data_IF_439260488021
#
_entry.id   IF_439260488021
#
_cell.length_a   1.000
_cell.length_b   1.000
_cell.length_c   1.000
_cell.angle_alpha   90.00
_cell.angle_beta   90.00
_cell.angle_gamma   90.00
#
_symmetry.space_group_name_H-M   'P 1'
#
loop_
_entity.id
_entity.type
_entity.pdbx_description
1 polymer ?
#
# COMPACT_ATOMS: atom_id res chain seq x y z
N UNK A 1 -29.61 7.55 0.72
CA UNK A 1 -29.03 6.14 0.18
C UNK A 1 -30.00 5.24 -0.17
N UNK A 2 -31.35 4.75 -0.05
CA UNK A 2 -31.44 4.13 -0.81
C UNK A 2 -32.30 4.69 -2.11
N UNK A 3 -32.68 5.49 -2.22
CA UNK A 3 -33.33 6.31 -3.04
C UNK A 3 -32.56 6.37 -4.78
N UNK A 4 -31.21 6.51 -4.09
CA UNK A 4 -30.16 6.62 -4.74
C UNK A 4 -29.20 5.17 -5.77
N UNK A 5 -29.62 4.01 -4.72
CA UNK A 5 -29.36 2.89 -5.10
C UNK A 5 -30.51 1.83 -6.22
N UNK A 6 -31.93 2.79 -5.86
CA UNK A 6 -32.99 2.12 -6.65
C UNK A 6 -32.95 3.10 -8.12
N UNK A 7 -32.65 3.91 -7.97
CA UNK A 7 -32.23 5.00 -9.17
C UNK A 7 -30.91 4.47 -10.12
N UNK A 8 -29.62 4.28 -9.42
CA UNK A 8 -28.85 3.05 -10.41
C UNK A 8 -29.44 1.82 -10.67
N UNK A 9 -30.05 1.29 -10.06
CA UNK A 9 -31.32 -0.35 -10.56
C UNK A 9 -31.89 -0.17 -11.73
N UNK A 10 -32.13 1.02 -11.89
CA UNK A 10 -33.24 1.53 -12.87
C UNK A 10 -32.75 1.77 -14.23
N UNK A 11 -31.87 2.47 -14.10
CA UNK A 11 -30.89 3.01 -14.97
C UNK A 11 -29.90 2.28 -15.07
N UNK A 12 -29.53 1.31 -14.64
CA UNK A 12 -29.01 -0.14 -15.33
C UNK A 12 -29.76 -1.11 -15.82
N UNK A 13 -31.08 -1.23 -15.42
CA UNK A 13 -31.97 -2.13 -16.06
C UNK A 13 -32.53 -1.40 -17.45
N UNK A 14 -32.68 -0.28 -17.69
CA UNK A 14 -33.57 0.36 -18.90
C UNK A 14 -32.16 1.00 -19.62
N UNK A 15 -31.09 1.00 -19.19
CA UNK A 15 -29.95 1.21 -19.94
C UNK A 15 -28.74 0.69 -20.69
N UNK A 16 -28.40 0.00 -19.66
CA UNK A 16 -27.15 -0.99 -19.85
C UNK A 16 -27.50 -2.63 -19.91
N UNK A 17 -28.50 -3.54 -19.08
CA UNK A 17 -29.06 -4.46 -19.56
C UNK A 17 -29.60 -4.58 -20.76
N UNK A 18 -30.43 -3.99 -21.45
CA UNK A 18 -30.75 -4.40 -23.27
C UNK A 18 -29.67 -4.29 -23.96
N UNK A 19 -28.43 -3.76 -23.56
CA UNK A 19 -27.69 -3.23 -24.51
C UNK A 19 -26.49 -4.92 -24.47
N UNK A 20 -26.31 -5.74 -23.61
CA UNK A 20 -26.00 -7.19 -23.30
C UNK A 20 -26.87 -7.95 -22.61
N UNK A 21 -25.87 -9.50 -22.43
CA UNK A 21 -26.19 -10.05 -21.07
C UNK A 21 -25.54 -9.60 -19.57
N UNK A 22 -25.74 -8.73 -19.47
CA UNK A 22 -25.12 -8.34 -18.03
C UNK A 22 -26.11 -8.77 -16.76
N UNK A 23 -25.65 -8.90 -15.45
CA UNK A 23 -26.43 -9.15 -14.44
C UNK A 23 -25.77 -8.28 -13.38
N UNK A 24 -26.06 -7.80 -11.73
CA UNK A 24 -25.86 -7.38 -11.27
C UNK A 24 -26.17 -8.46 -10.01
N UNK A 25 -25.75 -9.26 -9.33
CA UNK A 25 -25.53 -9.48 -8.37
C UNK A 25 -25.91 -9.03 -6.82
N UNK A 26 -27.34 -8.53 -6.36
CA UNK A 26 -27.22 -8.29 -5.24
C UNK A 26 -26.95 -8.29 -3.82
N UNK A 27 -26.57 -9.97 -4.28
CA UNK A 27 -25.49 -10.32 -3.05
C UNK A 27 -24.42 -10.26 -2.88
N UNK A 28 -24.01 -9.20 -4.27
CA UNK A 28 -22.35 -8.69 -3.74
C UNK A 28 -21.94 -7.13 -4.01
N UNK A 29 -23.00 -6.51 -3.97
CA UNK A 29 -23.23 -5.19 -4.33
C UNK A 29 -23.21 -4.86 -2.50
N UNK A 30 -21.65 -4.84 -2.20
CA UNK A 30 -21.44 -4.05 -0.67
C UNK A 30 -21.48 -2.70 -0.68
N UNK A 31 -21.57 -1.80 0.34
CA UNK A 31 -20.88 -0.70 0.47
C UNK A 31 -20.34 -0.24 -0.36
N UNK A 32 -19.14 -0.90 0.10
CA UNK A 32 -17.34 0.07 -0.91
C UNK A 32 -17.84 0.00 -2.17
N UNK A 33 -17.96 -1.33 -2.71
CA UNK A 33 -18.37 -1.60 -4.15
C UNK A 33 -19.30 -0.33 -4.62
N UNK A 34 -20.14 -0.17 -4.48
CA UNK A 34 -21.40 1.40 -4.30
C UNK A 34 -20.17 2.75 -4.27
N UNK A 35 -19.72 2.75 -3.23
CA UNK A 35 -18.71 3.70 -2.76
C UNK A 35 -17.84 4.49 -3.71
N UNK A 36 -17.08 2.75 -4.19
CA UNK A 36 -16.10 3.00 -5.45
C UNK A 36 -16.75 3.52 -6.86
N UNK A 37 -18.23 2.82 -7.19
CA UNK A 37 -18.53 3.65 -8.57
C UNK A 37 -18.86 5.32 -7.98
N UNK A 38 -19.41 5.44 -6.86
CA UNK A 38 -19.76 6.98 -6.67
C UNK A 38 -18.13 7.98 -6.71
N UNK A 39 -17.33 7.24 -6.17
CA UNK A 39 -15.80 8.15 -6.02
C UNK A 39 -15.20 8.21 -7.19
N UNK A 40 -15.26 7.22 -8.66
CA UNK A 40 -15.52 7.20 -9.77
C UNK A 40 -16.05 8.09 -10.62
N UNK A 41 -17.21 7.85 -10.41
CA UNK A 41 -18.17 8.98 -11.19
C UNK A 41 -18.33 10.20 -10.58
N UNK A 42 -17.75 10.71 -9.13
CA UNK A 42 -17.10 12.17 -8.75
C UNK A 42 -16.37 12.36 -9.41
N UNK A 43 -15.44 11.66 -9.71
CA UNK A 43 -13.72 12.22 -10.09
C UNK A 43 -13.80 12.21 -11.41
N UNK A 44 -14.99 11.36 -12.21
CA UNK A 44 -15.00 12.00 -13.73
C UNK A 44 -15.82 13.21 -14.04
N UNK A 45 -16.53 14.03 -12.68
CA UNK A 45 -17.59 14.43 -12.79
C UNK A 45 -17.09 16.20 -12.31
N UNK A 46 -15.28 16.15 -11.97
CA UNK A 46 -14.58 17.16 -11.36
C UNK A 46 -15.20 17.36 -9.82
N UNK A 47 -15.21 16.48 -8.83
CA UNK A 47 -15.68 16.85 -7.75
C UNK A 47 -17.22 17.00 -7.42
N UNK A 48 -17.72 17.21 -8.26
CA UNK A 48 -18.84 17.85 -8.25
C UNK A 48 -20.47 17.00 -8.79
N UNK A 49 -20.59 15.68 -7.89
CA UNK A 49 -21.45 14.49 -8.76
C UNK A 49 -23.22 15.54 -8.55
N UNK A 50 -23.11 16.50 -9.50
CA UNK A 50 -24.84 16.71 -9.40
C UNK A 50 -25.68 15.61 -10.27
N UNK A 51 -27.15 15.39 -10.01
CA UNK A 51 -28.00 15.09 -10.53
C UNK A 51 -27.91 15.34 -12.33
N UNK A 52 -27.64 16.31 -13.14
CA UNK A 52 -27.22 16.59 -14.18
C UNK A 52 -25.62 15.75 -15.00
N UNK A 53 -24.76 15.55 -14.02
CA UNK A 53 -23.74 15.40 -14.58
C UNK A 53 -23.61 13.69 -13.88
N UNK A 54 -24.53 13.04 -13.71
CA UNK A 54 -24.06 11.81 -13.39
C UNK A 54 -24.18 10.70 -14.51
N UNK A 55 -25.55 11.36 -14.97
CA UNK A 55 -25.75 10.27 -16.61
C UNK A 55 -24.79 10.77 -17.42
N UNK A 56 -24.16 11.62 -17.83
CA UNK A 56 -22.76 11.63 -18.40
C UNK A 56 -21.74 10.79 -18.07
N UNK A 57 -21.46 11.26 -16.97
CA UNK A 57 -20.27 10.54 -16.26
C UNK A 57 -20.34 8.96 -16.24
N UNK A 58 -21.66 8.50 -15.53
CA UNK A 58 -21.76 7.08 -15.98
C UNK A 58 -21.56 6.68 -17.75
N UNK A 59 -21.92 7.53 -18.56
CA UNK A 59 -22.21 6.74 -20.04
C UNK A 59 -20.53 6.74 -20.61
N UNK A 60 -19.37 7.75 -19.95
CA UNK A 60 -18.40 7.61 -19.39
C UNK A 60 -17.72 6.15 -19.30
N UNK A 61 -18.38 5.93 -18.11
CA UNK A 61 -17.33 4.60 -17.48
C UNK A 61 -17.54 3.62 -18.40
N UNK A 62 -19.04 3.18 -18.39
CA UNK A 62 -20.05 2.27 -19.48
C UNK A 62 -19.08 2.16 -20.51
N UNK A 63 -18.61 2.86 -21.58
CA UNK A 63 -18.15 3.33 -22.82
C UNK A 63 -16.46 2.89 -22.62
N UNK A 64 -15.77 3.33 -21.45
CA UNK A 64 -14.43 2.88 -20.84
C UNK A 64 -13.83 1.18 -21.61
N UNK A 65 -12.96 1.59 -22.48
CA UNK A 65 -12.32 0.14 -23.42
C UNK A 65 -12.29 -0.75 -22.34
N UNK A 66 -11.60 -0.92 -20.95
CA UNK A 66 -12.01 -1.68 -19.83
C UNK A 66 -13.36 -2.65 -19.41
N UNK A 67 -14.17 -1.64 -20.00
CA UNK A 67 -15.69 -2.49 -19.68
C UNK A 67 -15.82 -3.34 -20.97
N UNK A 68 -15.17 -3.03 -21.91
CA UNK A 68 -15.79 -3.86 -23.07
C UNK A 68 -14.68 -5.21 -23.77
N UNK A 69 -13.61 -5.18 -22.74
CA UNK A 69 -12.52 -6.06 -22.65
C UNK A 69 -13.06 -7.63 -22.40
N UNK A 70 -14.02 -7.17 -21.58
CA UNK A 70 -14.31 -8.68 -20.67
C UNK A 70 -15.55 -9.50 -20.97
N UNK A 71 -15.27 -8.97 -22.11
CA UNK A 71 -17.16 -10.03 -22.97
C UNK A 71 -16.98 -11.60 -22.75
N UNK A 72 -15.69 -12.40 -22.85
CA UNK A 72 -15.03 -14.05 -22.97
C UNK A 72 -14.93 -14.18 -21.33
N UNK A 73 -15.02 -13.62 -20.39
CA UNK A 73 -14.62 -14.31 -19.38
C UNK A 73 -15.65 -14.88 -17.90
N UNK A 74 -15.60 -16.14 -17.85
CA UNK A 74 -16.24 -16.64 -16.73
C UNK A 74 -15.69 -15.82 -15.61
N UNK A 75 -14.88 -15.35 -15.40
CA UNK A 75 -14.23 -14.72 -14.11
C UNK A 75 -14.68 -13.84 -14.04
N UNK A 76 -16.00 -13.82 -12.53
CA UNK A 76 -16.55 -12.59 -12.59
C UNK A 76 -15.74 -11.53 -12.00
N UNK A 77 -17.28 -10.95 -11.40
CA UNK A 77 -16.70 -9.20 -10.44
C UNK A 77 -15.41 -9.16 -9.70
N UNK A 78 -14.39 -9.85 -10.03
CA UNK A 78 -12.73 -10.35 -9.17
C UNK A 78 -12.36 -9.50 -10.33
N UNK A 79 -12.62 -9.36 -11.29
CA UNK A 79 -11.84 -8.64 -12.79
C UNK A 79 -11.87 -7.22 -13.09
N UNK A 80 -13.65 -7.17 -12.51
CA UNK A 80 -13.94 -5.55 -12.52
C UNK A 80 -13.31 -4.95 -11.60
N UNK A 81 -13.50 -5.42 -10.03
CA UNK A 81 -12.73 -4.40 -9.45
C UNK A 81 -10.96 -4.48 -9.18
N UNK A 82 -10.18 -5.80 -9.86
CA UNK A 82 -8.73 -5.54 -10.11
C UNK A 82 -8.42 -4.70 -10.89
N UNK A 83 -9.43 -4.39 -12.61
CA UNK A 83 -9.52 -3.49 -13.23
C UNK A 83 -9.87 -2.08 -12.82
N UNK A 84 -10.75 -2.08 -11.93
CA UNK A 84 -11.08 -1.03 -11.65
C UNK A 84 -9.93 -0.23 -10.72
N UNK A 85 -9.16 -1.32 -9.46
CA UNK A 85 -8.30 -0.97 -8.66
C UNK A 85 -6.70 -0.73 -9.59
N UNK A 86 -6.55 -1.70 -10.30
CA UNK A 86 -5.51 -1.03 -11.37
C UNK A 86 -5.86 -0.29 -12.14
N UNK A 87 -7.26 0.08 -12.35
CA UNK A 87 -6.97 1.52 -13.22
C UNK A 87 -6.49 3.06 -12.36
N UNK A 88 -6.80 2.76 -10.53
CA UNK A 88 -6.68 3.72 -9.59
C UNK A 88 -4.97 3.47 -9.76
N UNK A 89 -4.58 2.24 -9.43
CA UNK A 89 -3.21 2.65 -9.52
C UNK A 89 -2.07 2.52 -10.32
N UNK A 90 -2.81 2.30 -11.77
CA UNK A 90 -2.28 2.98 -13.16
C UNK A 90 -2.90 4.70 -12.96
N UNK A 91 -4.14 5.06 -12.76
CA UNK A 91 -4.25 6.26 -12.56
C UNK A 91 -3.05 7.33 -11.31
N UNK A 92 -3.13 6.66 -10.58
CA UNK A 92 -1.95 7.20 -9.73
C UNK A 92 -0.78 7.09 -10.10
N UNK A 93 -0.47 6.18 -11.38
CA UNK A 93 0.89 5.72 -11.93
C UNK A 93 1.16 6.65 -13.59
N UNK A 94 -0.48 7.05 -13.92
CA UNK A 94 -0.35 7.49 -15.29
C UNK A 94 -0.21 8.89 -14.95
N UNK A 95 -1.21 9.46 -14.00
CA UNK A 95 -1.04 10.99 -13.34
C UNK A 95 0.87 11.52 -13.05
N UNK A 96 1.93 10.05 -13.01
CA UNK A 96 2.78 10.77 -12.75
C UNK A 96 3.85 10.72 -13.39
N UNK A 97 3.19 11.00 -15.22
CA UNK A 97 3.80 11.88 -15.75
C UNK A 97 4.81 13.49 -15.61
N UNK A 98 4.23 13.55 -14.28
CA UNK A 98 4.78 14.82 -13.82
C UNK A 98 5.09 14.80 -12.15
N UNK A 99 4.56 13.50 -11.60
CA UNK A 99 4.82 13.51 -10.36
C UNK A 99 6.69 12.84 -10.14
N UNK A 100 7.39 13.74 -9.33
CA UNK A 100 8.96 13.35 -8.79
C UNK A 100 8.81 13.47 -7.30
N UNK A 101 8.93 12.61 -6.90
CA UNK A 101 9.24 12.37 -5.08
C UNK A 101 10.94 12.39 -5.26
N UNK A 102 10.74 13.89 -4.31
CA UNK A 102 12.45 14.25 -4.40
C UNK A 102 13.10 13.95 -3.27
N UNK A 103 14.50 13.76 -3.25
CA UNK A 103 15.66 13.26 -2.23
C UNK A 103 15.56 14.48 -1.48
N UNK A 104 14.90 13.75 0.12
CA UNK A 104 15.55 15.22 0.82
C UNK A 104 17.14 14.44 1.32
N UNK A 105 18.06 14.79 1.14
CA UNK A 105 19.08 14.56 1.46
C UNK A 105 19.66 15.19 2.75
N UNK A 106 19.65 14.72 4.15
CA UNK A 106 19.96 14.92 5.26
C UNK A 106 21.54 15.05 5.47
N UNK A 107 22.03 14.37 4.76
CA UNK A 107 23.72 13.99 4.80
C UNK A 107 24.50 12.89 3.81
N UNK A 108 25.52 12.58 3.49
CA UNK A 108 26.01 12.19 2.53
C UNK A 108 25.58 10.06 2.62
N UNK A 109 25.48 10.06 3.88
CA UNK A 109 24.86 8.64 4.19
C UNK A 109 23.05 8.68 4.48
N UNK A 110 22.43 9.79 4.12
CA UNK A 110 21.06 9.43 5.04
C UNK A 110 20.04 10.08 4.20
N UNK A 111 19.44 9.73 3.45
CA UNK A 111 17.90 10.33 2.80
C UNK A 111 16.73 10.10 3.11
N UNK A 112 15.93 10.64 2.57
CA UNK A 112 14.16 10.59 2.79
C UNK A 112 13.59 10.66 1.87
N UNK A 113 12.63 9.86 1.27
CA UNK A 113 11.27 10.21 0.16
C UNK A 113 10.26 10.27 1.19
N UNK A 114 9.85 11.44 0.82
CA UNK A 114 7.92 11.88 1.13
C UNK A 114 7.05 11.90 0.54
N UNK A 115 6.40 10.78 0.59
CA UNK A 115 5.14 11.79 -0.28
C UNK A 115 4.07 12.24 -0.46
N UNK A 116 3.07 12.79 -1.01
CA UNK A 116 2.28 13.69 -0.96
C UNK A 116 1.01 12.97 -0.02
N UNK A 117 0.30 13.89 0.56
CA UNK A 117 -0.94 13.58 1.34
C UNK A 117 -1.60 12.40 1.04
N UNK A 118 -1.74 12.55 -0.35
CA UNK A 118 -2.99 11.63 -1.10
C UNK A 118 -2.12 10.24 -1.06
N UNK A 119 -0.98 10.19 -0.92
CA UNK A 119 0.13 8.57 -1.26
C UNK A 119 0.42 8.06 0.30
N UNK A 120 -1.05 7.38 0.84
CA UNK A 120 -0.26 7.09 2.34
C UNK A 120 -1.21 5.41 1.84
N UNK A 121 -1.42 4.87 3.45
CA UNK A 121 -2.46 3.75 3.21
C UNK A 121 -3.78 4.10 3.89
N UNK A 122 -3.91 5.11 4.55
CA UNK A 122 -4.98 6.24 4.75
C UNK A 122 -5.66 6.66 3.81
N UNK A 123 -4.89 7.15 2.55
CA UNK A 123 -5.64 8.54 1.62
C UNK A 123 -5.64 7.69 0.32
N UNK A 124 -5.15 7.01 -0.26
CA UNK A 124 -5.17 6.08 -1.39
C UNK A 124 -6.33 5.59 -2.02
N UNK A 125 -7.23 5.92 -2.42
CA UNK A 125 -8.29 5.37 -3.40
C UNK A 125 -9.13 5.96 -2.20
N UNK A 126 -9.48 7.16 -1.83
CA UNK A 126 -9.88 8.12 -1.39
C UNK A 126 -10.45 7.58 0.14
N UNK A 127 -9.72 6.97 1.01
CA UNK A 127 -9.82 6.28 2.06
C UNK A 127 -9.48 7.18 3.04
N UNK A 128 -10.48 6.86 4.11
CA UNK A 128 -10.63 7.12 5.78
C UNK A 128 -10.31 6.65 6.71
N UNK A 129 -8.56 6.67 6.55
CA UNK A 129 -7.58 5.57 7.64
C UNK A 129 -7.60 4.03 7.07
N UNK A 130 -6.86 2.89 7.40
CA UNK A 130 -6.62 1.61 7.27
C UNK A 130 -5.58 1.22 8.06
N UNK A 131 -6.07 0.12 8.75
CA UNK A 131 -5.52 -1.10 9.59
C UNK A 131 -4.40 -1.74 8.59
N UNK A 132 -4.59 -1.69 7.78
CA UNK A 132 -3.54 -2.91 6.75
C UNK A 132 -1.71 -2.83 7.08
N UNK A 133 -1.66 -2.26 8.00
CA UNK A 133 -0.10 -1.74 7.62
C UNK A 133 0.64 -3.06 7.75
N UNK A 134 0.51 -4.13 8.24
CA UNK A 134 0.93 -5.01 8.26
C UNK A 134 1.09 -5.82 6.88
N UNK A 135 -0.11 -5.89 6.25
CA UNK A 135 -0.27 -6.67 4.99
C UNK A 135 0.71 -5.83 4.02
N UNK A 136 0.14 -4.59 4.04
CA UNK A 136 1.34 -3.62 3.01
C UNK A 136 2.44 -3.69 3.10
N UNK A 137 3.29 -3.66 4.33
CA UNK A 137 4.51 -4.35 5.31
C UNK A 137 5.27 -5.47 3.75
N UNK A 138 4.20 -6.39 4.82
CA UNK A 138 4.44 -7.80 3.86
C UNK A 138 4.50 -8.10 2.66
N UNK A 139 3.45 -7.39 1.92
CA UNK A 139 3.46 -6.67 0.25
C UNK A 139 4.39 -6.23 -0.23
N UNK A 140 4.92 -4.91 0.31
CA UNK A 140 5.82 -4.36 -0.19
C UNK A 140 7.39 -5.01 -0.43
N UNK A 141 7.53 -6.41 0.93
CA UNK A 141 8.83 -6.76 0.88
C UNK A 141 8.83 -7.83 -0.13
N UNK A 142 7.55 -8.69 -0.98
CA UNK A 142 7.18 -9.47 -1.91
C UNK A 142 7.76 -8.52 -3.26
N UNK A 143 7.42 -7.35 -2.88
CA UNK A 143 7.78 -6.48 -4.50
C UNK A 143 9.39 -6.00 -4.22
N UNK A 144 9.71 -5.71 -3.16
CA UNK A 144 11.42 -5.65 -2.98
C UNK A 144 11.93 -6.93 -3.67
N UNK A 145 11.49 -8.37 -3.49
CA UNK A 145 12.48 -9.30 -4.54
C UNK A 145 12.16 -9.93 -5.43
N UNK A 146 10.70 -9.51 -5.87
CA UNK A 146 10.20 -9.48 -7.32
C UNK A 146 10.74 -8.59 -8.50
N UNK A 147 10.30 -7.52 -7.66
CA UNK A 147 11.05 -6.18 -8.41
C UNK A 147 12.78 -6.07 -8.24
N UNK A 148 13.61 -6.93 -7.55
CA UNK A 148 15.04 -6.74 -7.22
C UNK A 148 15.19 -5.22 -7.21
N UNK A 149 13.89 -4.80 -6.02
CA UNK A 149 14.94 -3.26 -5.55
C UNK A 149 15.95 -2.92 -4.99
N UNK A 150 16.98 -1.89 -5.59
CA UNK A 150 18.59 -1.96 -5.10
C UNK A 150 18.11 -0.74 -4.20
N UNK A 151 18.95 -0.17 -3.23
CA UNK A 151 19.28 0.91 -2.88
C UNK A 151 20.54 1.86 -3.10
N UNK A 152 20.27 2.85 -3.20
CA UNK A 152 21.46 4.50 -3.55
C UNK A 152 21.07 5.49 -2.58
N UNK A 153 21.99 5.85 -2.10
CA UNK A 153 22.65 7.29 -1.35
C UNK A 153 22.52 8.59 -2.46
N UNK A 154 22.85 7.88 -3.66
CA UNK A 154 23.07 9.11 -4.93
C UNK A 154 21.96 8.71 -5.52
N UNK A 155 20.68 9.01 -5.40
CA UNK A 155 19.32 9.58 -5.91
C UNK A 155 18.86 10.79 -5.61
N UNK A 156 18.90 11.26 -6.12
CA UNK A 156 18.10 12.96 -6.30
C UNK A 156 16.53 12.91 -6.27
N UNK A 157 15.86 11.32 -6.91
CA UNK A 157 14.75 11.05 -6.85
C UNK A 157 14.07 9.82 -6.62
N UNK A 158 13.15 9.65 -5.68
CA UNK A 158 12.70 8.12 -6.42
C UNK A 158 12.81 7.72 -7.15
N UNK A 159 13.39 6.47 -7.43
CA UNK A 159 13.24 5.42 -9.03
C UNK A 159 11.30 5.26 -9.03
N UNK A 160 11.71 5.17 -10.37
CA UNK A 160 9.70 4.65 -10.26
C UNK A 160 9.25 3.23 -10.16
N UNK A 161 10.46 2.43 -10.36
CA UNK A 161 10.10 1.02 -9.65
C UNK A 161 9.67 1.04 -8.21
N UNK A 162 10.72 2.08 -7.54
CA UNK A 162 10.67 1.84 -5.78
C UNK A 162 8.80 2.77 -5.64
N UNK A 163 8.73 3.53 -6.77
CA UNK A 163 7.34 4.26 -6.30
C UNK A 163 5.93 3.44 -6.37
N UNK A 164 6.21 2.81 -7.97
CA UNK A 164 5.21 2.02 -8.35
C UNK A 164 5.08 0.97 -7.37
N UNK A 165 6.34 -0.20 -7.07
CA UNK A 165 6.61 -0.95 -5.74
C UNK A 165 5.58 -0.53 -4.33
N UNK A 166 6.09 0.69 -4.04
CA UNK A 166 5.07 1.49 -2.80
C UNK A 166 3.65 1.40 -2.90
N UNK A 167 3.46 2.44 -4.18
CA UNK A 167 1.85 2.52 -3.80
C UNK A 167 0.97 0.96 -4.60
N UNK A 168 1.33 -0.34 -5.42
CA UNK A 168 0.92 -1.39 -5.40
C UNK A 168 0.93 -2.09 -4.06
N UNK A 169 1.70 -1.65 -3.54
CA UNK A 169 1.47 -2.68 -2.19
C UNK A 169 0.79 -1.92 -1.21
N UNK A 170 0.66 -0.23 -0.71
CA UNK A 170 -0.57 -0.30 -0.31
C UNK A 170 -2.11 0.04 -1.15
N UNK A 171 -2.21 -0.11 -2.27
CA UNK A 171 -3.34 -0.68 -3.07
C UNK A 171 -3.72 -2.37 -2.67
N UNK A 172 -2.83 -3.30 -2.75
CA UNK A 172 -3.13 -4.29 -2.54
C UNK A 172 -3.01 -4.80 -1.30
N UNK A 173 -2.68 -4.23 -0.09
CA UNK A 173 -2.81 -4.49 1.14
C UNK A 173 -4.13 -4.37 1.52
N UNK A 174 -4.04 -2.83 1.69
CA UNK A 174 -6.27 -2.34 1.69
C UNK A 174 -6.58 -3.47 1.37
N UNK A 175 -6.56 -3.57 0.09
CA UNK A 175 -7.65 -4.85 -0.76
C UNK A 175 -7.81 -5.88 -0.09
N UNK A 176 -6.69 -6.60 0.30
CA UNK A 176 -6.86 -7.93 0.97
C UNK A 176 -7.42 -7.98 2.37
N UNK A 177 -6.68 -6.49 3.11
CA UNK A 177 -7.32 -6.32 4.15
C UNK A 177 -8.84 -6.24 4.60
N UNK A 178 -9.64 -5.21 3.43
CA UNK A 178 -10.87 -5.19 3.43
C UNK A 178 -11.60 -6.59 3.05
N UNK A 179 -10.60 -7.76 2.00
CA UNK A 179 -11.44 -9.00 1.77
C UNK A 179 -11.59 -9.43 2.98
N UNK A 180 -10.61 -9.62 3.85
CA UNK A 180 -10.80 -10.51 4.71
C UNK A 180 -11.51 -10.01 6.12
N UNK A 181 -11.11 -8.60 6.14
CA UNK A 181 -11.98 -8.20 7.66
C UNK A 181 -13.33 -7.48 7.38
N UNK A 182 -13.85 -7.20 6.52
CA UNK A 182 -15.28 -6.68 6.45
C UNK A 182 -15.49 -5.85 7.24
N UNK A 183 -14.56 -4.59 6.88
CA UNK A 183 -14.53 -3.28 7.54
C UNK A 183 -14.58 -3.45 9.34
N UNK A 184 -13.73 -4.23 9.73
CA UNK A 184 -13.86 -5.02 10.90
C UNK A 184 -12.22 -4.28 11.70
N UNK A 185 -12.33 -3.21 12.61
CA UNK A 185 -10.77 -3.23 12.49
C UNK A 185 -10.02 -3.75 13.79
N UNK A 186 -8.94 -5.03 12.92
CA UNK A 186 -8.14 -6.03 13.03
C UNK A 186 -6.65 -5.28 13.27
N UNK A 187 -6.04 -5.20 14.24
CA UNK A 187 -4.61 -5.34 14.61
C UNK A 187 -3.80 -6.81 13.90
N UNK A 188 -2.99 -6.59 13.05
CA UNK A 188 -2.31 -8.14 12.72
C UNK A 188 -1.00 -8.24 12.90
N UNK A 189 -0.42 -8.80 13.68
CA UNK A 189 1.24 -9.20 13.75
C UNK A 189 1.56 -10.26 12.45
N UNK A 190 2.74 -10.27 12.10
CA UNK A 190 3.76 -10.43 11.33
C UNK A 190 2.87 -12.10 10.92
N UNK A 191 3.10 -13.21 11.95
CA UNK A 191 2.63 -14.57 11.71
C UNK A 191 0.97 -14.70 11.04
N UNK A 192 -0.08 -13.52 11.78
CA UNK A 192 -0.96 -13.88 11.65
C UNK A 192 -1.38 -13.00 9.63
N UNK A 193 -0.39 -12.48 9.82
CA UNK A 193 -0.74 -11.99 7.72
C UNK A 193 -0.21 -13.54 7.18
N UNK A 194 1.05 -13.96 7.42
CA UNK A 194 1.70 -14.94 6.64
C UNK A 194 0.96 -16.41 7.01
N UNK A 195 0.10 -16.71 7.65
CA UNK A 195 -0.76 -17.45 8.26
C UNK A 195 -2.25 -17.00 6.87
N UNK A 196 -2.55 -16.45 7.26
CA UNK A 196 -3.48 -16.00 6.24
C UNK A 196 -3.26 -15.52 4.96
N UNK A 197 -2.25 -15.33 4.31
CA UNK A 197 -2.15 -14.90 3.23
C UNK A 197 -0.53 -15.05 2.31
N UNK A 198 -0.27 -15.90 3.10
CA UNK A 198 1.56 -16.34 2.67
C UNK A 198 1.54 -16.53 1.11
N UNK A 199 0.62 -17.75 0.80
CA UNK A 199 1.03 -18.16 -0.79
C UNK A 199 0.32 -16.76 -1.92
N UNK A 200 -0.51 -16.08 -1.34
CA UNK A 200 -0.55 -14.70 -2.24
C UNK A 200 0.38 -13.62 -2.31
N UNK A 201 0.94 -13.80 -1.43
CA UNK A 201 2.31 -12.41 -1.15
C UNK A 201 3.78 -13.48 -1.51
N UNK A 202 3.72 -14.45 -1.72
CA UNK A 202 4.60 -15.47 -2.18
C UNK A 202 5.82 -15.90 -0.92
N UNK A 203 4.84 -15.33 0.58
CA UNK A 203 5.55 -16.06 1.60
C UNK A 203 5.58 -17.23 2.05
N UNK A 204 6.97 -17.74 2.67
CA UNK A 204 7.04 -19.11 2.69
C UNK A 204 6.63 -19.21 4.64
N UNK A 205 7.58 -18.18 5.11
CA UNK A 205 6.99 -18.23 6.45
C UNK A 205 7.88 -16.68 7.25
N UNK A 206 7.81 -16.35 8.47
CA UNK A 206 7.97 -15.51 9.16
C UNK A 206 9.64 -16.40 9.98
N UNK A 207 10.48 -15.84 10.21
CA UNK A 207 11.67 -16.54 10.28
C UNK A 207 12.70 -15.12 11.19
N UNK A 208 12.92 -16.21 12.29
CA UNK A 208 13.39 -14.74 13.28
C UNK A 208 12.82 -13.32 13.78
N UNK A 209 12.26 -13.47 15.03
CA UNK A 209 12.02 -12.20 15.91
C UNK A 209 12.70 -12.31 16.59
N UNK A 210 13.12 -10.71 16.49
CA UNK A 210 13.45 -10.00 17.86
C UNK A 210 12.97 -9.10 18.51
N UNK A 211 12.41 -8.70 19.95
CA UNK A 211 11.64 -7.89 20.84
C UNK A 211 12.77 -6.85 21.03
N UNK A 212 12.21 -5.68 21.15
CA UNK A 212 12.47 -5.06 22.22
C UNK A 212 11.14 -4.04 22.76
N UNK A 213 12.32 -3.93 24.88
CA UNK A 213 10.92 -2.99 25.02
C UNK A 213 10.95 -1.78 25.54
N UNK A 214 12.50 -1.00 25.46
CA UNK A 214 12.68 0.19 25.89
C UNK A 214 13.65 0.98 24.45
N UNK A 215 13.93 2.58 24.88
CA UNK A 215 14.62 2.87 23.95
C UNK A 215 16.35 2.82 24.31
N UNK A 216 16.14 2.00 25.70
CA UNK A 216 17.72 1.60 25.86
C UNK A 216 18.37 0.34 25.01
N UNK A 217 17.35 -0.55 24.41
CA UNK A 217 17.41 -1.92 23.53
C UNK A 217 17.91 -1.30 22.26
N UNK A 218 17.40 -0.05 21.83
CA UNK A 218 17.41 0.64 20.53
C UNK A 218 19.52 -0.27 19.67
N UNK A 219 20.24 -0.44 20.66
CA UNK A 219 21.74 -0.48 20.38
C UNK A 219 21.60 -2.35 20.35
N UNK A 220 20.99 -2.74 20.45
CA UNK A 220 20.89 -4.27 20.42
C UNK A 220 19.79 -4.96 19.51
N UNK A 221 18.60 -3.88 19.23
CA UNK A 221 17.84 -3.82 17.58
C UNK A 221 19.28 -3.84 16.59
N UNK A 222 20.37 -3.00 16.87
CA UNK A 222 21.06 -2.30 16.36
C UNK A 222 21.72 -3.39 15.81
N UNK A 223 22.52 -4.00 16.60
CA UNK A 223 23.50 -5.11 16.96
C UNK A 223 22.37 -6.43 15.80
N UNK A 224 21.63 -6.58 16.47
CA UNK A 224 20.65 -7.60 15.93
C UNK A 224 20.70 -7.61 14.03
N UNK A 225 20.26 -6.77 13.76
CA UNK A 225 20.11 -6.17 12.07
C UNK A 225 21.62 -6.57 11.46
N UNK A 226 22.69 -5.92 12.27
CA UNK A 226 23.93 -6.34 11.86
C UNK A 226 24.58 -7.41 11.75
N UNK A 227 24.11 -8.44 12.74
CA UNK A 227 24.09 -9.49 13.12
C UNK A 227 23.63 -10.64 11.96
N UNK A 228 22.39 -10.31 11.22
CA UNK A 228 21.84 -11.00 10.16
C UNK A 228 22.09 -10.53 8.48
N UNK A 229 22.82 -9.57 8.72
CA UNK A 229 23.45 -9.22 7.59
C UNK A 229 24.74 -9.75 7.15
N UNK A 230 25.66 -10.43 8.74
CA UNK A 230 26.78 -10.50 8.89
C UNK A 230 26.54 -12.41 8.49
N UNK A 231 25.27 -12.90 8.61
CA UNK A 231 25.55 -14.50 8.99
C UNK A 231 24.99 -15.13 7.37
N UNK A 232 23.70 -13.82 6.60
CA UNK A 232 23.34 -14.38 5.75
C UNK A 232 23.93 -14.07 4.22
N UNK A 233 24.99 -12.57 4.06
CA UNK A 233 25.49 -12.51 3.25
C UNK A 233 24.59 -12.04 2.23
N UNK A 234 23.59 -11.84 2.52
CA UNK A 234 22.13 -11.42 1.28
C UNK A 234 21.25 -10.57 1.61
N UNK A 235 20.46 -10.17 0.96
CA UNK A 235 19.51 -9.36 1.51
C UNK A 235 18.32 -9.62 2.21
N UNK A 236 17.96 -8.98 3.24
CA UNK A 236 16.81 -9.28 4.05
C UNK A 236 15.59 -8.05 4.33
N UNK A 237 14.49 -8.93 4.11
CA UNK A 237 13.54 -7.98 4.34
C UNK A 237 13.19 -8.53 6.11
N UNK A 238 12.97 -7.60 6.98
CA UNK A 238 12.35 -7.62 8.30
C UNK A 238 11.17 -6.74 8.14
N UNK A 239 9.87 -6.58 8.89
CA UNK A 239 8.88 -6.32 9.33
C UNK A 239 8.71 -5.97 10.74
N UNK A 240 8.99 -4.40 11.05
CA UNK A 240 9.04 -3.73 12.12
C UNK A 240 7.27 -3.49 12.95
N UNK A 241 7.14 -3.95 14.29
CA UNK A 241 5.75 -3.55 14.51
C UNK A 241 6.57 -2.44 15.92
N UNK A 242 6.27 -1.45 15.98
CA UNK A 242 5.97 -0.32 17.42
C UNK A 242 4.89 0.48 17.50
N UNK A 243 3.66 0.54 18.43
CA UNK A 243 3.10 1.30 18.59
C UNK A 243 1.85 0.63 18.10
N UNK A 244 1.62 0.07 17.62
CA UNK A 244 0.36 0.01 16.48
C UNK A 244 0.45 0.21 15.30
N UNK A 245 2.36 0.46 14.95
CA UNK A 245 2.15 0.49 13.67
C UNK A 245 3.32 -0.06 12.81
N UNK A 246 3.38 -0.38 11.94
CA UNK A 246 4.13 -1.63 11.00
C UNK A 246 4.73 -1.15 9.66
N UNK A 247 6.24 -1.06 9.98
CA UNK A 247 6.99 -0.55 8.62
C UNK A 247 7.53 -1.56 8.44
N UNK A 248 8.20 -1.63 6.61
CA UNK A 248 9.06 -2.38 6.23
C UNK A 248 10.85 -1.89 6.46
N UNK A 249 11.58 -3.08 6.59
CA UNK A 249 12.46 -3.01 7.07
C UNK A 249 13.38 -3.42 5.89
N UNK A 250 14.25 -2.97 4.55
CA UNK A 250 15.06 -3.52 3.64
C UNK A 250 16.50 -3.31 3.94
N UNK A 251 17.05 -4.21 4.44
CA UNK A 251 18.45 -3.86 4.51
C UNK A 251 19.34 -4.63 3.56
N UNK A 252 20.20 -4.43 2.95
CA UNK A 252 21.62 -5.09 1.99
C UNK A 252 22.43 -5.61 2.39
N UNK A 253 23.34 -6.86 1.52
CA UNK A 253 24.13 -6.98 2.41
C UNK A 253 25.29 -6.12 2.04
N UNK A 254 25.60 -4.98 1.10
CA UNK A 254 26.61 -3.85 1.12
C UNK A 254 26.13 -3.35 2.82
N UNK A 255 25.05 -3.54 3.82
CA UNK A 255 24.61 -2.59 5.20
C UNK A 255 23.71 -1.29 4.17
N UNK A 256 23.64 -1.32 3.85
CA UNK A 256 22.18 -0.26 3.21
C UNK A 256 21.20 -0.61 3.60
N UNK A 257 20.72 0.46 4.77
CA UNK A 257 18.94 0.02 4.85
C UNK A 257 18.32 0.76 4.52
N UNK A 258 16.74 0.52 4.33
CA UNK A 258 15.74 1.31 4.39
C UNK A 258 14.70 1.04 4.95
N UNK A 259 13.82 1.68 5.59
CA UNK A 259 12.78 1.91 6.15
C UNK A 259 11.63 2.58 5.60
N UNK A 260 10.89 1.65 4.75
CA UNK A 260 9.97 1.78 4.04
C UNK A 260 8.41 2.20 5.57
N UNK A 261 7.47 3.05 5.01
CA UNK A 261 6.31 3.61 6.12
C UNK A 261 5.20 4.21 5.31
N UNK A 262 4.01 3.34 5.31
CA UNK A 262 2.73 3.64 4.30
C UNK A 262 2.03 4.95 5.21
N UNK A 263 2.52 5.00 6.95
CA UNK A 263 1.65 5.81 7.57
C UNK A 263 2.07 6.99 6.84
N UNK A 264 0.32 7.86 7.53
CA UNK A 264 0.31 9.43 6.97
C UNK A 264 1.79 10.01 8.41
N UNK A 265 2.41 11.08 7.62
CA UNK A 265 3.38 11.90 8.09
C UNK A 265 2.76 13.09 8.31
N UNK A 266 1.68 13.56 9.19
CA UNK A 266 0.95 14.80 8.78
C UNK A 266 1.99 16.29 8.65
N UNK A 267 3.23 16.33 9.55
CA UNK A 267 3.88 17.28 9.94
C UNK A 267 5.08 17.83 8.71
N UNK A 268 4.86 16.66 8.02
CA UNK A 268 5.98 16.85 6.35
C UNK A 268 5.09 17.13 5.20
N UNK A 269 5.25 16.03 4.54
CA UNK A 269 3.86 16.17 3.46
C UNK A 269 2.02 15.34 3.56
N UNK A 270 2.20 14.66 4.42
CA UNK A 270 1.13 14.22 5.01
C UNK A 270 0.93 12.80 4.40
N UNK A 271 2.08 12.23 3.65
CA UNK A 271 1.93 11.05 2.63
C UNK A 271 3.12 10.36 3.72
N UNK A 272 3.41 9.01 2.92
CA UNK A 272 4.45 7.84 3.60
C UNK A 272 5.58 8.50 3.44
N UNK A 273 6.59 7.32 4.17
CA UNK A 273 7.88 7.98 3.52
C UNK A 273 8.92 6.52 3.44
N UNK A 274 9.84 7.18 2.78
CA UNK A 274 10.69 5.77 2.56
C UNK A 274 12.30 6.92 2.93
N UNK A 275 12.59 6.17 4.26
CA UNK A 275 14.33 6.23 4.64
C UNK A 275 15.45 5.73 4.06
N UNK A 276 16.37 5.82 3.61
CA UNK A 276 17.55 4.86 2.93
C UNK A 276 18.60 5.71 3.85
N UNK A 277 19.29 4.55 4.37
CA UNK A 277 20.86 4.78 5.13
C UNK A 277 21.85 4.01 4.68
N UNK A 278 23.11 4.78 5.14
CA UNK A 278 23.97 3.36 4.64
C UNK A 278 24.64 2.87 5.79
N UNK A 279 23.70 2.65 6.78
CA UNK A 279 23.47 1.33 7.99
C UNK A 279 21.95 1.77 8.80
N UNK A 280 21.91 0.30 9.30
CA UNK A 280 20.33 0.08 9.84
C UNK A 280 20.17 1.18 11.50
N UNK A 281 21.65 1.65 11.76
CA UNK A 281 21.51 2.55 13.37
C UNK A 281 20.74 3.88 12.40
N UNK A 282 21.22 4.28 11.47
CA UNK A 282 20.95 5.86 10.77
C UNK A 282 19.61 5.43 10.57
N UNK A 283 19.32 4.57 9.87
CA UNK A 283 18.05 4.55 8.99
C UNK A 283 16.57 4.60 10.61
N UNK A 284 16.97 3.54 11.35
CA UNK A 284 15.94 3.54 12.74
C UNK A 284 16.50 4.96 13.37
N UNK A 285 17.48 5.46 13.74
CA UNK A 285 17.49 6.74 14.80
C UNK A 285 16.10 7.79 13.72
N UNK A 286 16.69 7.97 12.55
CA UNK A 286 15.91 9.08 11.63
C UNK A 286 14.77 8.79 11.67
N UNK A 287 14.08 7.21 11.45
CA UNK A 287 12.47 7.06 11.31
C UNK A 287 12.30 7.59 12.95
N UNK A 288 12.70 7.41 14.13
CA UNK A 288 12.38 7.53 15.27
C UNK A 288 12.47 9.54 15.54
N UNK A 289 13.35 9.38 14.77
CA UNK A 289 13.10 11.27 14.53
C UNK A 289 11.70 12.03 13.81
N UNK A 290 11.75 11.07 12.78
CA UNK A 290 10.29 11.52 11.82
C UNK A 290 9.22 11.12 12.80
N UNK A 291 9.00 10.16 13.46
CA UNK A 291 7.66 9.35 14.32
C UNK A 291 7.79 10.83 15.43
N UNK A 292 8.38 11.27 15.97
CA UNK A 292 7.72 11.92 17.21
C UNK A 292 8.24 13.26 17.25
N UNK A 293 8.96 14.23 15.48
CA UNK A 293 8.09 15.18 14.69
C UNK A 293 7.15 15.13 14.30
N UNK A 294 6.36 14.12 13.33
CA UNK A 294 5.36 13.90 13.11
C UNK A 294 4.29 13.79 13.45
N UNK A 295 4.40 12.72 14.36
CA UNK A 295 2.98 12.10 15.07
C UNK A 295 3.27 11.81 16.54
N UNK A 296 4.46 12.28 17.25
CA UNK A 296 4.55 12.85 18.60
C UNK A 296 4.36 11.44 19.17
N UNK A 297 5.28 10.24 18.57
CA UNK A 297 5.16 8.99 19.03
C UNK A 297 6.87 8.81 19.23
N UNK A 298 7.50 7.72 20.27
CA UNK A 298 8.27 7.36 20.79
C UNK A 298 8.42 5.65 19.84
N UNK A 299 9.83 5.58 19.84
CA UNK A 299 9.89 4.25 19.20
C UNK A 299 10.70 3.57 20.45
N UNK A 300 9.39 2.73 21.41
CA UNK A 300 10.04 2.40 22.70
C UNK A 300 9.75 1.06 22.97
N UNK A 301 8.94 0.28 22.06
CA UNK A 301 8.84 -0.98 22.19
C UNK A 301 8.37 -1.67 20.68
N UNK A 302 8.57 -2.66 20.49
CA UNK A 302 8.22 -3.20 19.25
C UNK A 302 9.14 -4.58 19.13
N UNK A 303 8.39 -5.08 17.84
CA UNK A 303 8.91 -6.83 17.17
C UNK A 303 9.84 -6.07 16.22
N UNK A 304 10.62 -6.67 15.63
CA UNK A 304 11.08 -7.12 14.52
C UNK A 304 10.97 -8.45 14.04
N UNK A 305 10.16 -8.81 12.92
CA UNK A 305 9.80 -10.22 12.38
C UNK A 305 10.60 -10.19 10.81
N UNK A 306 11.82 -11.25 10.74
CA UNK A 306 12.25 -11.05 9.26
C UNK A 306 11.05 -11.98 8.16
N UNK A 307 11.20 -11.75 7.09
CA UNK A 307 10.55 -12.35 6.24
C UNK A 307 11.15 -13.28 4.90
N UNK A 308 10.40 -14.36 4.63
CA UNK A 308 10.97 -15.01 3.58
C UNK A 308 10.12 -15.10 2.44
N UNK A 309 10.71 -14.57 1.25
CA UNK A 309 9.96 -14.92 0.26
C UNK A 309 10.20 -15.54 -0.67
N UNK A 310 9.15 -16.93 -1.17
CA UNK A 310 9.26 -17.62 -2.18
C UNK A 310 9.34 -17.06 -3.33
N UNK A 311 10.70 -18.06 -4.39
CA UNK A 311 10.58 -17.70 -5.58
C UNK A 311 9.18 -17.70 -6.31
N UNK A 312 9.22 -16.90 -7.27
CA UNK A 312 8.21 -17.18 -8.75
C UNK A 312 8.39 -18.52 -9.13
N UNK A 313 7.40 -19.15 -9.11
CA UNK A 313 7.44 -20.76 -9.91
C UNK A 313 7.23 -20.35 -11.06
#
# INVERSE_FOLDING_TARGET
>A
MVNGFLSFCDLFFNNVAPNGKYFISPLRINGSAIESIYSILKFSSGGNLSALSYGPSLGKLINSKDMKQNKNSEKGYRDVVLNINGTAAANVACSKSNLVIPCQRLSNCLCIFTFPASISQSTIGDRFGSNACTLIAVKFGAYCFQNKLDLSLLWDQLPDVWFISFVNAICDGNEVYDELYNDTAVYLDVEDVVNAVGDLFNVESADRIFAFTNANEFQDLVDHINGVIQATHTDNYGVMISQNMTVGVLVKSNGLCAIIDSHQHVNSSGGGIIIIAHNPKKAIIEYANCLLKNQNLTLDAGTLNWVIYRPLT
#
